data_IF_898807897540
#
_entry.id   IF_898807897540
#
_cell.length_a   1.000
_cell.length_b   1.000
_cell.length_c   1.000
_cell.angle_alpha   90.00
_cell.angle_beta   90.00
_cell.angle_gamma   90.00
#
_symmetry.space_group_name_H-M   'P 1'
#
loop_
_entity.id
_entity.type
_entity.pdbx_description
1 polymer ?
#
# COMPACT_ATOMS: atom_id res chain seq x y z
N UNK A 1 -29.79 27.12 -22.92
CA UNK A 1 -29.49 27.97 -23.87
C UNK A 1 -30.13 28.16 -24.98
N UNK A 2 -29.77 27.04 -25.70
CA UNK A 2 -30.35 26.68 -27.55
C UNK A 2 -32.19 27.44 -27.52
N UNK A 3 -33.02 26.94 -26.68
CA UNK A 3 -34.61 27.12 -26.21
C UNK A 3 -34.62 29.20 -25.68
N UNK A 4 -33.61 29.52 -25.55
CA UNK A 4 -34.15 30.72 -25.09
C UNK A 4 -33.32 31.35 -25.64
N UNK A 5 -32.89 31.40 -26.85
CA UNK A 5 -32.34 31.96 -28.52
C UNK A 5 -33.21 31.83 -29.27
N UNK A 6 -33.81 30.93 -29.45
CA UNK A 6 -34.41 30.32 -29.95
C UNK A 6 -35.75 31.17 -30.03
N UNK A 7 -36.46 31.19 -28.87
CA UNK A 7 -38.07 32.14 -28.44
C UNK A 7 -37.31 33.73 -27.98
N UNK A 8 -35.98 33.94 -28.33
CA UNK A 8 -36.03 35.43 -28.51
C UNK A 8 -35.43 35.67 -30.16
N UNK A 9 -35.40 35.27 -31.07
CA UNK A 9 -35.15 35.25 -32.59
C UNK A 9 -36.21 35.26 -32.52
N UNK A 10 -37.70 34.42 -32.39
CA UNK A 10 -38.71 34.37 -32.97
C UNK A 10 -40.11 35.65 -32.01
N UNK A 11 -39.41 35.89 -30.61
CA UNK A 11 -40.15 37.28 -30.25
C UNK A 11 -39.75 38.51 -31.25
N UNK A 12 -38.51 38.48 -31.42
CA UNK A 12 -37.88 39.86 -32.08
C UNK A 12 -38.74 39.73 -33.21
N UNK A 13 -38.74 38.89 -34.40
CA UNK A 13 -38.94 38.95 -35.59
C UNK A 13 -40.19 39.16 -35.20
N UNK A 14 -41.11 38.29 -34.49
CA UNK A 14 -42.82 39.22 -34.15
C UNK A 14 -43.21 39.89 -34.27
N UNK A 15 -42.42 40.65 -33.12
CA UNK A 15 -42.35 42.32 -32.98
C UNK A 15 -42.40 43.10 -34.79
N UNK A 16 -40.73 43.08 -35.12
CA UNK A 16 -40.52 43.81 -36.42
C UNK A 16 -41.84 43.12 -37.47
N UNK A 17 -42.44 41.79 -37.63
CA UNK A 17 -43.54 42.08 -38.83
C UNK A 17 -44.96 42.42 -38.10
N UNK A 18 -44.55 43.01 -36.76
CA UNK A 18 -45.78 43.70 -36.16
C UNK A 18 -45.86 44.82 -36.95
N UNK A 19 -45.01 45.47 -37.30
CA UNK A 19 -45.07 46.76 -37.59
C UNK A 19 -44.94 47.17 -39.14
N UNK A 20 -44.89 46.56 -39.81
CA UNK A 20 -45.73 46.35 -41.58
C UNK A 20 -47.26 46.07 -41.45
N UNK A 21 -48.20 46.78 -41.80
CA UNK A 21 -49.51 46.66 -42.04
C UNK A 21 -50.19 46.25 -43.03
N UNK A 22 -49.11 45.74 -43.62
CA UNK A 22 -49.89 44.88 -44.93
C UNK A 22 -49.31 43.41 -45.22
N UNK A 23 -49.30 43.41 -44.04
CA UNK A 23 -48.59 41.68 -43.99
C UNK A 23 -49.59 41.07 -43.65
N UNK A 24 -50.19 39.84 -44.50
CA UNK A 24 -50.72 38.75 -44.13
C UNK A 24 -50.77 37.58 -43.20
N UNK A 25 -49.93 37.99 -42.25
CA UNK A 25 -49.10 36.92 -41.36
C UNK A 25 -49.66 37.59 -39.94
N UNK A 26 -50.07 39.14 -40.23
CA UNK A 26 -50.53 39.46 -39.17
C UNK A 26 -51.75 38.58 -37.78
N UNK A 27 -52.35 38.11 -38.30
CA UNK A 27 -53.60 37.15 -37.65
C UNK A 27 -52.61 36.80 -36.50
N UNK A 28 -51.59 35.98 -36.66
CA UNK A 28 -50.85 34.72 -36.44
C UNK A 28 -49.76 35.30 -35.11
N UNK A 29 -49.51 36.78 -35.38
CA UNK A 29 -48.95 37.60 -34.55
C UNK A 29 -48.69 37.70 -33.13
N UNK A 30 -49.87 37.43 -32.44
CA UNK A 30 -49.96 37.22 -31.19
C UNK A 30 -49.55 35.85 -30.88
N UNK A 31 -50.92 34.58 -31.37
CA UNK A 31 -49.87 33.50 -31.55
C UNK A 31 -47.85 33.01 -31.01
N UNK A 32 -47.85 33.68 -32.29
CA UNK A 32 -45.94 33.56 -32.25
C UNK A 32 -45.78 33.95 -30.78
N UNK A 33 -46.03 35.72 -30.61
CA UNK A 33 -45.79 35.97 -28.96
C UNK A 33 -46.12 34.88 -28.14
N UNK A 34 -46.87 34.53 -27.97
CA UNK A 34 -47.04 33.80 -26.93
C UNK A 34 -46.08 32.24 -26.82
N UNK A 35 -45.64 31.55 -28.33
CA UNK A 35 -45.08 30.25 -28.06
C UNK A 35 -43.91 31.50 -27.36
N UNK A 36 -43.50 32.10 -27.96
CA UNK A 36 -41.54 32.38 -27.63
C UNK A 36 -41.78 33.23 -26.35
N UNK A 37 -42.85 33.80 -25.58
CA UNK A 37 -42.46 33.61 -24.35
C UNK A 37 -42.58 32.22 -23.40
N UNK A 38 -43.34 31.33 -24.00
CA UNK A 38 -43.26 30.09 -23.13
C UNK A 38 -41.94 29.34 -24.16
N UNK A 39 -41.86 29.01 -24.82
CA UNK A 39 -40.11 28.81 -25.17
C UNK A 39 -38.94 29.33 -24.12
N UNK A 40 -39.23 31.21 -23.83
CA UNK A 40 -38.10 31.73 -23.30
C UNK A 40 -38.20 31.11 -21.62
N UNK A 41 -39.72 30.93 -21.33
CA UNK A 41 -40.11 30.61 -19.76
C UNK A 41 -39.37 28.88 -19.77
N UNK A 42 -39.56 28.35 -20.65
CA UNK A 42 -39.17 26.78 -20.42
C UNK A 42 -37.50 26.42 -20.69
N UNK A 43 -37.61 27.39 -21.13
CA UNK A 43 -35.72 27.53 -21.77
C UNK A 43 -35.15 27.81 -19.98
N UNK A 44 -35.38 28.97 -19.55
CA UNK A 44 -34.74 29.74 -18.38
C UNK A 44 -35.21 28.24 -17.30
N UNK A 45 -36.40 27.59 -17.43
CA UNK A 45 -36.17 26.49 -16.00
C UNK A 45 -35.22 25.36 -16.39
N UNK A 46 -35.57 24.66 -17.71
CA UNK A 46 -34.28 23.66 -18.39
C UNK A 46 -32.99 24.31 -17.87
N UNK A 47 -32.72 25.60 -18.38
CA UNK A 47 -31.21 25.82 -17.71
C UNK A 47 -30.97 26.12 -16.03
N UNK A 48 -32.44 26.49 -15.49
CA UNK A 48 -32.08 26.27 -14.27
C UNK A 48 -31.75 25.01 -13.11
N UNK A 49 -32.37 24.01 -13.79
CA UNK A 49 -32.20 22.40 -13.29
C UNK A 49 -30.86 22.22 -13.39
N UNK A 50 -29.84 21.89 -12.41
CA UNK A 50 -28.19 21.32 -12.71
C UNK A 50 -28.40 20.06 -12.15
N UNK A 51 -28.05 19.11 -12.85
CA UNK A 51 -27.47 17.80 -12.08
C UNK A 51 -26.00 17.44 -11.82
N UNK A 52 -25.63 17.26 -10.20
CA UNK A 52 -24.68 16.85 -9.98
C UNK A 52 -24.81 15.17 -9.92
N UNK A 53 -23.38 14.33 -10.39
CA UNK A 53 -23.46 13.45 -9.79
C UNK A 53 -22.95 12.88 -8.68
N UNK A 54 -23.48 11.38 -8.24
CA UNK A 54 -22.75 10.75 -7.27
C UNK A 54 -21.42 10.71 -6.59
N UNK A 55 -20.83 11.47 -5.91
CA UNK A 55 -19.44 11.42 -5.47
C UNK A 55 -18.57 13.02 -5.90
N UNK A 56 -19.92 13.79 -6.69
CA UNK A 56 -19.17 14.94 -7.43
C UNK A 56 -19.79 15.77 -5.74
N UNK A 57 -19.71 17.45 -5.95
CA UNK A 57 -19.88 18.79 -5.31
C UNK A 57 -19.23 19.23 -6.56
N UNK A 58 -20.70 20.36 -6.38
CA UNK A 58 -20.65 21.37 -7.64
C UNK A 58 -20.21 22.92 -6.67
N UNK A 59 -19.58 23.27 -7.85
CA UNK A 59 -19.09 24.76 -7.47
C UNK A 59 -19.70 25.67 -8.01
N UNK A 60 -20.99 26.54 -7.82
CA UNK A 60 -21.49 27.71 -8.85
C UNK A 60 -20.14 28.98 -8.45
N UNK A 61 -20.12 29.85 -10.02
CA UNK A 61 -19.80 30.75 -10.21
C UNK A 61 -20.14 31.57 -11.49
N UNK A 62 -20.30 33.04 -10.43
CA UNK A 62 -21.01 34.45 -11.77
C UNK A 62 -20.40 35.03 -11.81
N UNK A 63 -20.43 35.18 -13.29
CA UNK A 63 -19.29 35.80 -14.00
C UNK A 63 -17.56 36.22 -13.13
N UNK A 64 -17.25 34.81 -13.17
CA UNK A 64 -15.87 34.54 -12.48
C UNK A 64 -15.92 34.68 -10.71
N UNK A 65 -16.88 35.33 -10.37
CA UNK A 65 -16.71 35.26 -8.64
C UNK A 65 -17.60 33.61 -8.07
N UNK A 66 -16.70 33.24 -7.84
CA UNK A 66 -17.35 32.11 -6.81
C UNK A 66 -17.47 32.04 -5.82
N UNK A 67 -18.90 31.31 -5.41
CA UNK A 67 -19.63 31.15 -4.10
C UNK A 67 -19.50 30.72 -2.94
N UNK A 68 -19.57 30.60 -2.28
CA UNK A 68 -18.90 29.80 -1.26
C UNK A 68 -19.76 28.23 -0.76
N UNK A 69 -21.04 28.66 -1.21
CA UNK A 69 -22.00 27.88 -0.97
C UNK A 69 -21.60 26.78 -2.04
N UNK A 70 -21.79 25.61 -1.96
CA UNK A 70 -21.29 24.22 -2.84
C UNK A 70 -23.14 23.67 -2.92
N UNK A 71 -23.35 23.05 -4.33
CA UNK A 71 -23.85 21.95 -4.53
C UNK A 71 -23.95 20.44 -4.21
N UNK A 72 -24.78 19.83 -3.09
CA UNK A 72 -24.99 18.75 -3.38
C UNK A 72 -25.11 17.30 -4.37
N UNK A 73 -24.33 16.28 -4.23
CA UNK A 73 -25.37 15.62 -5.06
C UNK A 73 -26.64 15.14 -5.59
N UNK A 74 -27.11 15.28 -6.97
CA UNK A 74 -28.75 14.85 -7.34
C UNK A 74 -28.83 16.58 -8.35
N UNK A 75 -30.49 16.34 -7.92
CA UNK A 75 -30.55 17.57 -8.78
C UNK A 75 -30.92 18.91 -8.01
N UNK A 76 -30.23 20.15 -8.87
CA UNK A 76 -30.17 21.47 -7.69
C UNK A 76 -31.02 22.63 -8.86
N UNK A 77 -31.58 23.38 -8.12
CA UNK A 77 -31.66 24.82 -8.88
C UNK A 77 -30.92 25.55 -9.12
N UNK A 78 -30.25 26.18 -9.59
CA UNK A 78 -29.49 27.38 -9.74
C UNK A 78 -29.45 28.48 -11.00
N UNK A 79 -28.88 29.45 -10.52
CA UNK A 79 -29.46 30.95 -11.59
C UNK A 79 -29.21 30.13 -12.87
N UNK A 80 -29.92 30.30 -14.17
CA UNK A 80 -29.18 29.43 -15.36
C UNK A 80 -27.79 30.70 -15.67
N UNK A 81 -27.64 31.77 -15.31
CA UNK A 81 -26.10 33.02 -15.81
C UNK A 81 -25.15 32.30 -14.75
N UNK A 82 -25.11 31.31 -13.63
CA UNK A 82 -24.01 30.91 -12.95
C UNK A 82 -23.53 29.16 -13.88
N UNK A 83 -22.27 30.05 -13.63
CA UNK A 83 -21.39 28.39 -14.51
C UNK A 83 -21.47 27.22 -12.92
N UNK A 84 -21.25 26.05 -13.01
CA UNK A 84 -21.14 24.92 -12.34
C UNK A 84 -19.95 24.43 -12.58
N UNK A 85 -19.20 23.97 -11.78
CA UNK A 85 -17.76 22.88 -12.05
C UNK A 85 -18.14 22.00 -11.23
N UNK A 86 -17.96 20.99 -11.64
CA UNK A 86 -17.68 19.82 -10.74
C UNK A 86 -16.66 19.07 -10.48
N UNK A 87 -16.60 19.13 -8.82
CA UNK A 87 -14.96 18.34 -8.23
C UNK A 87 -15.42 17.03 -7.92
N UNK A 88 -14.49 16.22 -8.20
CA UNK A 88 -14.33 14.59 -7.72
C UNK A 88 -14.30 14.59 -6.39
N UNK A 89 -15.22 14.50 -5.12
CA UNK A 89 -14.88 14.12 -3.54
C UNK A 89 -14.77 13.07 -3.00
N UNK A 90 -14.53 12.12 -3.70
CA UNK A 90 -14.34 10.48 -4.10
C UNK A 90 -12.71 10.29 -3.48
N UNK A 91 -12.08 9.28 -2.91
CA UNK A 91 -11.18 8.91 -2.99
C UNK A 91 -10.41 9.23 -3.81
N UNK A 92 -8.95 9.87 -4.20
CA UNK A 92 -8.44 9.82 -5.74
C UNK A 92 -6.94 9.24 -5.14
N UNK A 93 -6.61 8.66 -6.27
CA UNK A 93 -5.04 8.34 -6.01
C UNK A 93 -3.92 9.05 -7.14
N UNK A 94 -3.34 10.12 -6.29
CA UNK A 94 -1.81 9.89 -7.79
C UNK A 94 -0.72 9.43 -6.95
N UNK A 95 -0.15 8.71 -8.19
CA UNK A 95 1.25 7.97 -7.96
C UNK A 95 2.02 8.33 -8.94
N UNK A 96 3.51 9.11 -8.25
CA UNK A 96 4.68 9.03 -8.84
C UNK A 96 5.56 8.41 -8.74
N UNK A 97 6.10 7.41 -10.11
CA UNK A 97 6.70 6.08 -10.17
C UNK A 97 7.71 6.26 -11.00
N UNK A 98 8.77 5.83 -11.71
CA UNK A 98 9.73 5.55 -12.39
C UNK A 98 9.24 4.79 -13.74
N UNK A 99 8.61 3.97 -13.48
CA UNK A 99 8.06 2.88 -13.80
C UNK A 99 6.94 3.48 -15.16
N UNK A 100 7.49 3.54 -16.77
CA UNK A 100 6.62 4.27 -17.64
C UNK A 100 4.79 3.84 -17.48
N UNK A 101 3.97 2.84 -17.20
CA UNK A 101 2.62 2.71 -16.63
C UNK A 101 2.33 2.38 -15.60
N UNK A 102 2.47 2.74 -14.64
CA UNK A 102 2.31 2.87 -13.30
C UNK A 102 2.27 4.30 -12.43
N UNK A 103 2.77 5.41 -13.75
CA UNK A 103 2.62 6.89 -12.94
C UNK A 103 1.42 7.63 -13.19
N UNK A 104 0.73 8.71 -12.57
CA UNK A 104 -0.07 9.26 -12.93
C UNK A 104 -0.29 10.33 -14.13
N UNK A 105 1.09 10.36 -14.06
CA UNK A 105 2.07 11.62 -15.10
C UNK A 105 2.53 10.48 -16.32
N UNK A 106 2.36 11.00 -17.78
CA UNK A 106 3.43 10.33 -18.37
C UNK A 106 4.66 10.30 -18.78
N UNK A 107 5.11 9.70 -18.23
CA UNK A 107 6.89 9.41 -18.15
C UNK A 107 7.34 9.23 -16.84
N UNK A 108 8.98 9.61 -16.51
CA UNK A 108 9.22 9.55 -15.33
C UNK A 108 9.11 10.61 -14.19
N UNK A 109 7.96 10.20 -13.46
CA UNK A 109 7.78 11.14 -12.13
C UNK A 109 8.33 10.61 -10.99
N UNK A 110 8.94 9.48 -10.48
CA UNK A 110 9.53 8.76 -9.83
C UNK A 110 10.48 10.22 -9.06
N UNK A 111 10.54 10.03 -7.30
CA UNK A 111 11.06 11.09 -6.96
C UNK A 111 12.61 10.75 -6.30
N UNK A 112 13.35 11.16 -7.05
CA UNK A 112 14.86 11.53 -6.98
C UNK A 112 15.45 12.52 -5.67
N UNK A 113 15.70 12.20 -4.66
CA UNK A 113 15.73 12.38 -3.21
C UNK A 113 17.41 12.38 -2.93
N UNK A 114 18.16 13.09 -2.30
CA UNK A 114 19.46 12.90 -1.76
C UNK A 114 19.23 12.67 -0.26
N UNK A 115 20.08 11.46 0.46
CA UNK A 115 20.23 11.26 1.71
C UNK A 115 21.19 12.17 2.90
N UNK A 116 20.66 11.69 4.09
CA UNK A 116 21.66 11.92 4.98
C UNK A 116 23.03 11.80 4.54
N UNK A 117 23.60 10.93 3.95
CA UNK A 117 24.69 10.28 3.73
C UNK A 117 25.15 10.98 2.43
N UNK A 118 24.20 11.93 1.61
CA UNK A 118 24.90 12.16 0.19
C UNK A 118 24.79 10.97 -0.88
N UNK A 119 23.66 10.33 -0.43
CA UNK A 119 22.97 8.96 -1.49
C UNK A 119 21.89 9.56 -2.56
N UNK A 120 21.89 9.64 -3.79
CA UNK A 120 20.33 9.57 -4.14
C UNK A 120 19.81 8.83 -4.10
N UNK A 121 18.75 8.77 -3.78
CA UNK A 121 17.77 7.22 -3.74
C UNK A 121 16.30 7.40 -4.84
N UNK A 122 15.70 6.57 -5.24
CA UNK A 122 14.68 7.14 -6.22
C UNK A 122 13.69 6.32 -5.36
N UNK A 123 12.48 6.89 -4.92
CA UNK A 123 10.86 6.90 -4.24
C UNK A 123 10.24 6.76 -5.15
N UNK A 124 9.43 5.71 -5.07
CA UNK A 124 8.36 5.51 -6.19
C UNK A 124 7.02 5.49 -4.86
N UNK A 125 5.85 6.38 -4.95
CA UNK A 125 4.87 6.51 -3.81
C UNK A 125 3.50 6.61 -4.95
N UNK A 126 2.59 6.30 -3.58
CA UNK A 126 1.05 6.89 -4.45
C UNK A 126 0.52 7.56 -2.94
N UNK A 127 -0.09 8.46 -3.35
CA UNK A 127 -0.49 9.84 -2.32
C UNK A 127 -2.35 9.43 -2.77
N UNK A 128 -2.69 8.50 -1.43
CA UNK A 128 -4.39 9.12 -1.35
C UNK A 128 -4.73 9.80 -0.52
N UNK A 129 -5.85 10.71 -1.44
CA UNK A 129 -6.39 12.28 -0.80
C UNK A 129 -7.97 12.41 -1.50
N UNK A 130 -8.49 13.57 -0.97
CA UNK A 130 -9.74 13.42 -1.35
C UNK A 130 -9.88 15.15 -1.06
N UNK A 131 -11.02 15.60 -2.15
CA UNK A 131 -11.29 16.91 -1.52
C UNK A 131 -12.54 17.44 -0.60
N UNK A 132 -12.03 18.41 0.49
CA UNK A 132 -13.00 18.56 1.51
C UNK A 132 -14.40 19.36 0.84
N UNK A 133 -15.25 18.75 0.69
CA UNK A 133 -16.61 19.72 -0.10
C UNK A 133 -16.71 20.71 0.43
N UNK A 134 -16.85 21.12 1.72
CA UNK A 134 -16.92 22.82 2.15
C UNK A 134 -16.01 23.29 2.21
N UNK A 135 -14.65 23.17 1.89
CA UNK A 135 -13.19 23.39 0.93
C UNK A 135 -13.24 24.14 -0.52
N UNK A 136 -13.79 23.33 -1.40
CA UNK A 136 -14.50 23.19 -2.85
C UNK A 136 -14.23 24.39 -3.01
N UNK A 137 -14.88 25.50 -2.57
CA UNK A 137 -14.99 27.10 -3.12
C UNK A 137 -13.54 27.38 -3.33
N UNK A 138 -13.55 27.34 -1.95
CA UNK A 138 -11.70 28.09 -1.84
C UNK A 138 -10.93 27.01 -2.73
N UNK A 139 -10.29 25.91 -2.69
CA UNK A 139 -9.85 25.08 -3.80
C UNK A 139 -9.85 25.56 -5.28
N UNK A 140 -11.13 25.89 -5.91
CA UNK A 140 -11.30 26.48 -7.10
C UNK A 140 -10.60 27.80 -7.33
N UNK A 141 -11.01 28.59 -6.48
CA UNK A 141 -10.67 30.19 -6.59
C UNK A 141 -9.46 30.48 -6.14
N UNK A 142 -8.88 29.98 -5.25
CA UNK A 142 -7.28 29.95 -5.13
C UNK A 142 -6.42 29.39 -6.30
N UNK A 143 -6.56 27.71 -6.56
CA UNK A 143 -6.15 27.08 -7.68
C UNK A 143 -6.53 26.74 -8.79
N UNK A 144 -8.08 26.66 -8.59
CA UNK A 144 -8.35 26.19 -10.00
C UNK A 144 -8.56 24.31 -9.88
N UNK A 145 -8.87 24.28 -11.46
CA UNK A 145 -9.23 22.63 -11.06
C UNK A 145 -8.23 21.81 -11.33
N UNK A 146 -6.92 22.29 -11.79
CA UNK A 146 -5.70 21.50 -12.05
C UNK A 146 -5.06 21.46 -10.49
N UNK A 147 -5.27 20.78 -9.25
CA UNK A 147 -5.17 21.09 -8.27
C UNK A 147 -4.13 20.06 -8.02
N UNK A 148 -3.99 18.94 -8.28
CA UNK A 148 -3.49 17.84 -8.64
C UNK A 148 -1.85 18.05 -9.46
N UNK A 149 -1.54 18.91 -10.42
CA UNK A 149 -0.17 19.70 -10.96
C UNK A 149 0.11 20.68 -10.01
N UNK A 150 -0.88 21.22 -9.29
CA UNK A 150 -0.18 22.51 -8.99
C UNK A 150 -0.15 22.72 -7.29
N UNK A 151 -1.01 21.33 -6.60
CA UNK A 151 -0.69 21.59 -4.98
C UNK A 151 -0.09 20.14 -4.86
N UNK A 152 -0.89 18.56 -5.36
CA UNK A 152 -0.77 17.34 -4.70
C UNK A 152 0.65 17.50 -5.16
N UNK A 153 1.11 17.28 -6.23
CA UNK A 153 2.67 16.81 -6.70
C UNK A 153 3.56 17.38 -6.07
N UNK A 154 3.59 19.02 -6.21
CA UNK A 154 4.67 19.55 -5.85
C UNK A 154 4.60 19.23 -4.28
N UNK A 155 4.13 19.30 -3.73
CA UNK A 155 3.71 19.77 -1.92
C UNK A 155 4.42 18.28 -1.66
N UNK A 156 4.08 17.08 -2.60
CA UNK A 156 4.58 15.58 -1.79
C UNK A 156 5.90 15.55 -2.07
N UNK A 157 6.65 16.39 -3.13
CA UNK A 157 7.71 15.89 -3.73
C UNK A 157 8.85 17.13 -3.01
N UNK A 158 8.12 17.59 -2.76
CA UNK A 158 9.60 19.02 -1.45
C UNK A 158 9.38 18.13 0.15
N UNK A 159 8.28 17.69 0.58
CA UNK A 159 8.08 17.40 1.66
C UNK A 159 8.98 15.79 1.66
N UNK A 160 8.95 15.06 0.53
CA UNK A 160 9.15 13.96 0.73
C UNK A 160 10.81 14.17 0.78
N UNK A 161 11.38 15.07 0.04
CA UNK A 161 12.97 15.68 0.21
C UNK A 161 13.29 16.59 1.36
N UNK A 162 12.33 17.17 1.88
CA UNK A 162 12.87 18.00 2.88
C UNK A 162 12.86 16.94 3.99
N UNK A 163 12.04 16.10 4.29
CA UNK A 163 12.65 14.09 5.29
C UNK A 163 13.69 13.93 5.15
N UNK A 164 13.85 13.80 3.22
CA UNK A 164 14.74 12.53 2.88
C UNK A 164 15.99 12.44 4.18
N UNK A 165 16.72 13.56 4.27
CA UNK A 165 18.01 14.60 4.37
C UNK A 165 17.81 14.00 6.28
N UNK A 166 17.49 13.61 6.47
CA UNK A 166 17.53 13.13 7.92
C UNK A 166 17.24 11.80 8.30
N UNK A 167 17.42 10.96 6.80
CA UNK A 167 17.82 9.34 7.08
C UNK A 167 19.14 8.76 6.12
N UNK A 168 19.76 7.98 6.15
CA UNK A 168 20.43 7.62 5.75
C UNK A 168 19.94 6.37 4.63
N UNK A 169 20.32 6.15 3.64
CA UNK A 169 19.81 5.59 2.78
C UNK A 169 19.10 4.04 2.85
N UNK A 170 20.40 3.05 3.89
CA UNK A 170 20.16 1.90 4.21
C UNK A 170 19.17 1.84 5.06
N UNK A 171 18.66 2.92 5.63
CA UNK A 171 17.94 2.96 6.84
C UNK A 171 16.36 3.21 6.39
N UNK A 172 16.43 3.89 5.40
CA UNK A 172 15.14 4.33 4.16
C UNK A 172 15.04 3.18 3.57
N UNK A 173 15.68 2.12 3.21
CA UNK A 173 15.53 0.90 2.55
C UNK A 173 14.95 -0.37 3.90
N UNK A 174 15.22 0.17 4.97
CA UNK A 174 15.41 -1.71 5.81
C UNK A 174 14.30 -1.17 6.90
N UNK A 175 15.09 -0.83 8.00
CA UNK A 175 14.42 -0.50 9.17
C UNK A 175 14.00 0.94 10.04
N UNK A 176 13.60 2.02 9.00
CA UNK A 176 13.07 3.58 9.35
C UNK A 176 12.30 3.51 7.98
N UNK A 177 11.36 2.74 7.47
CA UNK A 177 10.62 3.15 6.07
C UNK A 177 9.14 3.30 6.86
N UNK A 178 8.88 2.66 7.94
CA UNK A 178 8.14 3.03 8.50
C UNK A 178 7.64 4.78 9.33
N UNK A 179 9.01 4.65 10.06
CA UNK A 179 8.77 5.97 10.38
C UNK A 179 9.28 7.35 9.41
N UNK A 180 9.80 7.02 8.22
CA UNK A 180 9.87 8.08 7.02
C UNK A 180 8.61 8.43 7.33
N UNK A 181 7.86 7.39 6.55
CA UNK A 181 6.54 7.37 6.19
C UNK A 181 5.27 8.02 6.80
N UNK A 182 5.44 7.72 8.33
CA UNK A 182 4.54 8.43 9.22
C UNK A 182 5.03 9.59 9.11
N UNK A 183 6.30 10.44 8.86
CA UNK A 183 6.55 11.75 9.16
C UNK A 183 6.47 12.55 7.64
N UNK A 184 6.45 11.92 7.26
CA UNK A 184 6.06 12.99 5.75
C UNK A 184 4.50 12.84 5.76
N UNK A 185 4.01 11.62 5.77
CA UNK A 185 2.34 11.84 6.14
C UNK A 185 1.42 12.94 6.75
N UNK A 186 2.42 12.99 8.33
CA UNK A 186 2.17 14.42 8.85
C UNK A 186 2.18 15.29 8.58
N UNK A 187 3.80 15.68 7.73
CA UNK A 187 3.85 17.18 6.86
C UNK A 187 3.05 17.44 5.79
N UNK A 188 2.61 16.38 4.94
CA UNK A 188 1.86 16.51 3.86
C UNK A 188 0.51 16.59 4.21
N UNK A 189 -0.35 15.83 5.23
CA UNK A 189 -1.31 16.34 5.82
C UNK A 189 -1.82 17.56 6.41
N UNK A 190 -0.60 18.22 7.24
CA UNK A 190 -0.78 19.37 7.31
C UNK A 190 -0.86 21.08 6.21
N UNK A 191 -0.25 20.31 4.68
CA UNK A 191 -0.56 21.55 3.83
C UNK A 191 -1.28 21.29 3.14
N UNK A 192 -2.25 20.05 2.76
CA UNK A 192 -3.25 19.57 2.37
C UNK A 192 -4.70 20.00 3.24
N UNK A 193 -4.34 20.03 4.54
CA UNK A 193 -5.98 20.41 4.82
C UNK A 193 -5.79 22.15 4.83
N UNK A 194 -4.62 22.76 5.19
CA UNK A 194 -4.97 24.57 4.73
C UNK A 194 -5.33 24.48 3.11
N UNK A 195 -4.99 23.64 2.61
CA UNK A 195 -6.33 23.95 1.06
C UNK A 195 -7.43 23.20 1.04
N UNK A 196 -8.21 23.09 2.19
CA UNK A 196 -9.45 22.14 1.48
C UNK A 196 -8.95 20.80 1.12
N UNK A 197 -7.85 20.10 1.14
CA UNK A 197 -7.67 18.74 1.27
C UNK A 197 -7.19 17.67 1.89
N UNK A 198 -7.81 16.48 2.10
CA UNK A 198 -7.54 15.30 3.25
C UNK A 198 -6.81 14.71 2.69
N UNK A 199 -5.63 14.33 3.73
CA UNK A 199 -4.79 13.37 3.06
C UNK A 199 -5.32 11.57 3.96
N UNK A 200 -5.32 10.67 3.13
CA UNK A 200 -5.80 9.52 3.79
C UNK A 200 -4.94 8.56 3.90
N UNK A 201 -4.39 8.48 2.89
CA UNK A 201 -3.55 7.26 2.97
C UNK A 201 -1.62 7.77 1.91
N UNK A 202 -0.58 7.37 2.45
CA UNK A 202 0.74 7.64 1.70
C UNK A 202 0.97 6.43 1.77
N UNK A 203 1.36 5.84 0.57
CA UNK A 203 2.28 4.38 0.22
C UNK A 203 3.73 4.50 -0.48
N UNK A 204 4.66 4.49 0.74
CA UNK A 204 6.06 3.87 -0.02
C UNK A 204 5.91 2.97 -1.03
N UNK A 205 5.97 2.91 -2.01
CA UNK A 205 6.26 1.84 -2.79
C UNK A 205 7.22 0.86 -3.38
N UNK A 206 8.27 1.45 -3.47
CA UNK A 206 9.77 1.02 -3.94
C UNK A 206 10.39 1.99 -3.49
N UNK A 207 11.56 1.91 -2.56
CA UNK A 207 13.12 2.91 -2.55
C UNK A 207 13.96 2.26 -2.96
N UNK A 208 14.40 2.34 -4.06
CA UNK A 208 15.51 2.38 -5.41
C UNK A 208 16.84 3.00 -4.87
N UNK A 209 17.57 2.21 -4.76
CA UNK A 209 19.27 2.32 -3.83
C UNK A 209 19.95 2.35 -5.69
N UNK A 210 21.41 3.61 -5.59
CA UNK A 210 21.84 3.18 -7.16
C UNK A 210 22.57 1.48 -6.99
N UNK A 211 22.84 0.55 -7.88
CA UNK A 211 23.54 -0.62 -8.15
C UNK A 211 24.58 -0.43 -7.73
N UNK A 212 25.59 0.46 -7.27
CA UNK A 212 26.96 0.30 -6.38
C UNK A 212 26.82 0.18 -5.35
N UNK A 213 26.14 0.89 -4.29
CA UNK A 213 25.47 0.57 -3.40
C UNK A 213 24.89 -0.14 -2.58
N UNK A 214 23.87 -0.97 -3.55
CA UNK A 214 22.99 -2.06 -3.58
C UNK A 214 23.53 -3.15 -3.12
N UNK A 215 24.59 -3.68 -4.46
CA UNK A 215 25.79 -4.23 -4.16
C UNK A 215 26.96 -4.99 -2.66
N UNK A 216 27.22 -3.14 -2.47
CA UNK A 216 27.92 -2.83 -0.80
C UNK A 216 27.07 -3.61 0.13
N UNK A 217 25.91 -3.39 -0.03
CA UNK A 217 24.29 -3.53 1.25
C UNK A 217 24.10 -4.44 1.27
N UNK A 218 24.32 -5.07 0.18
CA UNK A 218 24.15 -7.00 0.12
C UNK A 218 25.05 -7.61 0.70
N UNK A 219 26.29 -7.32 0.16
CA UNK A 219 27.40 -8.04 0.75
C UNK A 219 27.87 -7.64 2.26
N UNK A 220 26.91 -6.63 2.86
CA UNK A 220 27.59 -6.34 3.99
C UNK A 220 26.03 -7.56 5.25
N UNK A 221 24.81 -7.28 4.17
CA UNK A 221 23.96 -8.37 4.87
C UNK A 221 24.60 -9.61 5.14
N UNK A 222 24.93 -9.93 3.36
CA UNK A 222 25.53 -11.49 3.52
C UNK A 222 26.48 -11.95 4.94
N UNK A 223 27.20 -10.67 4.96
CA UNK A 223 28.31 -11.12 6.04
C UNK A 223 27.83 -11.33 7.14
N UNK A 224 27.00 -10.10 7.87
CA UNK A 224 25.89 -10.50 9.16
C UNK A 224 25.54 -11.49 8.93
N UNK A 225 24.83 -11.99 7.58
CA UNK A 225 23.88 -13.44 8.34
C UNK A 225 24.65 -14.68 8.43
N UNK A 226 26.12 -14.35 7.45
CA UNK A 226 27.11 -15.98 7.68
C UNK A 226 27.50 -15.62 9.47
N UNK A 227 27.65 -14.25 9.95
CA UNK A 227 28.42 -14.43 10.92
C UNK A 227 27.47 -15.23 12.37
N UNK A 228 26.24 -14.55 11.86
CA UNK A 228 25.01 -14.90 12.72
C UNK A 228 24.91 -16.11 12.58
N UNK A 229 24.71 -17.05 11.40
CA UNK A 229 24.87 -18.29 11.44
C UNK A 229 26.07 -18.99 12.07
N UNK A 230 26.88 -18.91 11.69
CA UNK A 230 28.41 -19.40 12.66
C UNK A 230 28.01 -18.80 14.07
N UNK A 231 27.36 -18.21 14.83
CA UNK A 231 27.19 -18.02 16.12
C UNK A 231 25.92 -19.18 16.51
N UNK A 232 25.18 -19.28 15.38
CA UNK A 232 23.79 -20.32 15.93
C UNK A 232 24.90 -21.92 15.81
N UNK A 233 25.81 -21.91 14.47
CA UNK A 233 26.57 -23.19 15.02
C UNK A 233 27.52 -23.38 16.21
N UNK A 234 28.12 -22.70 16.12
CA UNK A 234 28.79 -22.62 17.34
C UNK A 234 27.80 -22.93 18.81
N UNK A 235 26.81 -22.46 18.76
CA UNK A 235 26.19 -22.43 20.29
C UNK A 235 25.78 -23.59 20.32
N UNK A 236 24.90 -24.23 18.88
CA UNK A 236 24.83 -26.16 18.77
C UNK A 236 25.85 -27.15 18.96
N UNK A 237 26.70 -26.86 18.35
CA UNK A 237 28.21 -27.71 18.95
C UNK A 237 28.43 -27.34 20.11
N UNK A 238 28.01 -26.09 20.99
CA UNK A 238 28.43 -26.20 22.83
C UNK A 238 27.67 -27.40 23.27
N UNK A 239 26.09 -27.04 23.14
CA UNK A 239 24.92 -27.86 23.70
C UNK A 239 25.27 -29.77 22.66
N UNK A 240 25.23 -29.80 22.13
CA UNK A 240 25.77 -31.30 21.46
C UNK A 240 26.83 -31.80 22.54
N UNK A 241 28.09 -30.83 22.17
CA UNK A 241 29.48 -31.68 23.02
C UNK A 241 28.67 -31.47 24.93
N UNK A 242 28.48 -30.82 25.37
CA UNK A 242 27.54 -30.77 26.49
C UNK A 242 26.93 -31.71 26.62
N UNK A 243 25.77 -32.11 25.73
CA UNK A 243 24.96 -33.43 25.71
C UNK A 243 25.78 -34.70 25.78
N UNK A 244 26.85 -34.85 24.94
CA UNK A 244 27.44 -35.92 25.11
C UNK A 244 28.48 -36.08 25.98
N UNK A 245 28.81 -34.65 26.78
CA UNK A 245 29.68 -34.62 28.35
C UNK A 245 28.51 -35.49 29.51
N UNK A 246 27.24 -34.83 29.34
CA UNK A 246 26.31 -35.38 30.74
C UNK A 246 25.91 -36.98 30.37
N UNK A 247 25.78 -37.23 29.16
CA UNK A 247 25.68 -38.77 28.22
C UNK A 247 26.70 -39.89 28.76
N UNK A 248 27.82 -39.55 28.65
CA UNK A 248 29.06 -40.24 29.15
C UNK A 248 29.11 -40.40 30.87
N UNK A 249 28.72 -39.07 31.28
CA UNK A 249 28.60 -39.03 32.99
C UNK A 249 27.99 -39.93 32.89
N UNK A 250 26.60 -40.03 32.74
CA UNK A 250 25.86 -41.25 32.94
C UNK A 250 25.95 -42.73 32.78
N UNK A 251 27.04 -42.95 31.73
CA UNK A 251 27.26 -44.24 31.50
C UNK A 251 28.19 -44.67 32.16
N UNK A 252 29.28 -43.47 32.62
CA UNK A 252 29.91 -43.51 33.56
C UNK A 252 29.84 -44.05 35.21
N UNK A 253 28.69 -43.01 35.46
CA UNK A 253 27.82 -43.37 36.47
C UNK A 253 27.08 -44.97 36.90
N UNK A 254 26.15 -45.13 35.71
CA UNK A 254 25.14 -46.18 35.95
C UNK A 254 26.37 -47.74 35.65
N UNK A 255 27.98 -47.66 34.95
CA UNK A 255 28.89 -48.70 34.85
C UNK A 255 29.53 -48.85 36.53
N UNK A 256 29.71 -47.34 37.36
CA UNK A 256 30.24 -47.51 38.46
C UNK A 256 28.96 -48.18 39.32
N UNK A 257 27.65 -48.00 39.22
CA UNK A 257 26.60 -48.33 40.32
C UNK A 257 26.71 -49.82 39.90
N UNK A 258 26.81 -50.16 38.82
CA UNK A 258 26.56 -51.74 38.73
C UNK A 258 27.74 -52.32 38.81
N UNK A 259 29.13 -51.93 38.79
CA UNK A 259 30.22 -52.64 39.16
C UNK A 259 30.42 -52.83 40.80
N UNK A 260 29.72 -51.66 41.53
CA UNK A 260 30.03 -51.61 43.12
C UNK A 260 28.54 -52.71 43.36
N UNK A 261 27.45 -52.69 42.93
CA UNK A 261 26.77 -53.83 43.57
C UNK A 261 26.17 -55.54 42.53
N UNK A 262 27.39 -55.41 41.56
CA UNK A 262 27.23 -56.82 41.29
C UNK A 262 28.05 -57.67 41.66
N UNK A 263 27.52 -58.31 42.55
CA UNK A 263 28.05 -59.55 43.32
C UNK A 263 28.07 -60.59 42.49
N UNK A 264 29.71 -61.44 42.45
CA UNK A 264 30.35 -62.81 41.25
C UNK A 264 28.61 -63.80 41.00
N UNK A 265 27.81 -63.54 41.83
CA UNK A 265 26.31 -64.50 42.12
C UNK A 265 25.21 -63.83 41.06
N UNK A 266 25.60 -62.49 40.97
CA UNK A 266 24.84 -61.70 40.17
C UNK A 266 24.73 -61.61 38.83
N UNK A 267 26.26 -61.92 38.61
CA UNK A 267 26.79 -61.89 36.74
C UNK A 267 26.38 -63.04 36.59
N UNK A 268 26.39 -64.48 37.31
CA UNK A 268 25.92 -65.52 36.97
C UNK A 268 24.76 -65.90 37.14
N UNK A 269 23.91 -65.33 37.94
CA UNK A 269 22.62 -65.07 37.53
C UNK A 269 22.16 -64.29 36.45
N UNK A 270 22.86 -63.04 35.83
CA UNK A 270 22.24 -62.73 34.50
C UNK A 270 23.39 -62.81 33.19
N UNK A 271 23.86 -64.06 33.45
CA UNK A 271 24.87 -64.90 32.43
C UNK A 271 23.74 -66.11 32.31
N UNK A 272 23.19 -66.81 32.95
CA UNK A 272 22.12 -67.61 33.00
C UNK A 272 20.90 -67.36 32.52
N UNK A 273 20.37 -65.93 32.84
CA UNK A 273 18.69 -65.38 32.38
C UNK A 273 19.39 -64.87 30.60
N UNK A 274 20.64 -64.53 30.20
CA UNK A 274 20.90 -64.29 28.91
C UNK A 274 20.91 -65.69 27.89
N UNK A 275 21.11 -66.63 28.85
CA UNK A 275 21.54 -68.05 27.94
C UNK A 275 20.03 -68.44 27.55
N UNK A 276 19.52 -68.08 28.89
CA UNK A 276 17.70 -69.33 28.75
C UNK A 276 16.72 -67.90 27.74
N UNK A 277 17.27 -66.64 27.57
CA UNK A 277 16.57 -66.03 26.72
C UNK A 277 16.62 -66.37 24.97
N UNK A 278 18.37 -66.67 24.72
CA UNK A 278 19.36 -66.90 23.63
C UNK A 278 18.83 -68.09 23.64
N UNK A 279 18.39 -69.22 24.12
CA UNK A 279 17.74 -70.93 24.26
C UNK A 279 16.23 -70.29 23.80
N UNK A 280 15.18 -69.45 24.09
CA UNK A 280 14.24 -69.16 23.61
C UNK A 280 13.99 -68.59 22.26
N UNK A 281 14.97 -68.03 21.73
CA UNK A 281 15.08 -67.62 20.83
C UNK A 281 14.74 -68.41 19.20
N UNK A 282 13.66 -67.90 18.37
CA UNK A 282 13.00 -68.62 17.33
C UNK A 282 14.29 -68.73 15.79
N UNK A 283 15.45 -68.09 16.55
CA UNK A 283 16.89 -68.13 15.30
C UNK A 283 17.57 -69.12 16.11
N UNK A 284 17.89 -70.10 16.04
CA UNK A 284 18.97 -71.07 16.01
C UNK A 284 20.24 -70.70 16.00
N UNK A 285 21.06 -69.83 16.70
CA UNK A 285 22.21 -69.72 16.87
C UNK A 285 22.80 -70.42 18.22
N UNK A 286 23.86 -71.68 17.49
CA UNK A 286 24.82 -72.45 18.32
C UNK A 286 25.67 -71.11 18.55
N UNK A 287 25.37 -71.23 20.37
CA UNK A 287 26.75 -70.31 20.62
C UNK A 287 27.74 -71.33 21.48
N UNK A 288 28.97 -71.12 21.30
CA UNK A 288 29.65 -72.00 22.04
C UNK A 288 30.62 -71.00 23.04
N UNK A 289 30.80 -71.22 24.37
CA UNK A 289 31.14 -70.09 25.28
C UNK A 289 31.97 -71.25 25.68
N UNK A 290 33.14 -71.11 26.01
CA UNK A 290 34.44 -71.73 26.88
C UNK A 290 34.38 -71.43 28.11
N UNK A 291 34.73 -72.40 29.15
CA UNK A 291 34.55 -72.25 30.06
C UNK A 291 35.64 -71.50 31.66
N UNK A 292 36.56 -70.80 30.79
CA UNK A 292 37.12 -69.60 31.12
C UNK A 292 37.86 -69.09 30.40
N UNK A 293 37.63 -66.96 29.99
CA UNK A 293 37.72 -66.42 29.81
C UNK A 293 38.28 -66.38 28.20
N UNK A 294 37.29 -67.12 27.65
CA UNK A 294 37.87 -67.06 25.98
C UNK A 294 36.70 -66.31 25.01
N UNK A 295 36.82 -65.89 23.81
CA UNK A 295 36.10 -64.97 23.12
C UNK A 295 34.83 -65.78 22.48
N UNK A 296 33.52 -66.11 22.76
CA UNK A 296 32.20 -66.20 22.09
C UNK A 296 32.38 -66.62 21.31
N UNK A 297 32.39 -67.81 20.54
CA UNK A 297 32.24 -67.96 19.02
C UNK A 297 30.45 -68.39 18.63
N UNK A 298 30.32 -67.43 17.54
CA UNK A 298 28.81 -67.68 17.09
C UNK A 298 28.84 -68.70 15.99
N UNK A 299 28.32 -69.62 15.55
CA UNK A 299 28.08 -70.49 14.63
C UNK A 299 26.59 -70.00 13.92
N UNK A 300 26.39 -69.55 12.86
CA UNK A 300 25.57 -69.42 12.11
C UNK A 300 24.89 -71.06 11.26
N UNK A 301 23.59 -71.29 11.71
CA UNK A 301 23.33 -72.60 12.04
C UNK A 301 22.63 -72.60 10.24
N UNK A 302 23.20 -71.95 9.30
CA UNK A 302 22.43 -72.34 8.17
C UNK A 302 22.73 -73.66 7.33
N UNK A 303 21.03 -74.24 7.17
CA UNK A 303 20.94 -75.39 6.21
C UNK A 303 20.04 -74.83 5.14
#
# INVERSE_FOLDING_TARGET
MFLIILGLILLVTGILLSRDEDNPIRKFLPTVRIISIILIVLGFLTSSVKQIDAGYVGVKSLFGKVNNNVLSSGLNFVNPLMEVKQLDVRTQNYTMSGQHDEGSSAGDDAIRVLTADGLEVTIDLSVLYRIVPEESPKLIREIGVNYEDKIVRPITRTRIRDNAVYYDAVSLYSSKRDEFQNRIFKTIDEDFKKRGLLLENLLVRNITLPGSVKTVIEQKINAEQDAQKMQFVLQKEKQEAERKRVEAQGIADYQRIISESLSEKQLQYEQIKALKELAGSQNSKIVVMPSKGGVPIILDGKQ
#
